data_IF_242521076231
#
_entry.id   IF_242521076231
#
_cell.length_a   1.000
_cell.length_b   1.000
_cell.length_c   1.000
_cell.angle_alpha   90.00
_cell.angle_beta   90.00
_cell.angle_gamma   90.00
#
_symmetry.space_group_name_H-M   'P 1'
#
loop_
_entity.id
_entity.type
_entity.pdbx_description
1 polymer ?
#
# COMPACT_ATOMS: atom_id res chain seq x y z
N UNK A 1 0.28 20.88 13.16
CA UNK A 1 -0.32 19.60 12.39
C UNK A 1 -0.71 20.24 10.75
N UNK A 2 0.07 19.61 9.82
CA UNK A 2 -0.29 19.80 8.95
C UNK A 2 -1.92 18.76 8.07
N UNK A 3 -2.85 19.27 7.47
CA UNK A 3 -3.98 18.38 7.11
C UNK A 3 -2.58 18.05 5.61
N UNK A 4 -3.79 16.78 5.05
CA UNK A 4 -3.53 16.21 4.09
C UNK A 4 -3.82 17.04 2.56
N UNK A 5 -5.12 18.10 3.10
CA UNK A 5 -4.97 19.04 1.76
C UNK A 5 -4.25 19.80 1.45
N UNK A 6 -3.48 20.57 2.96
CA UNK A 6 -2.73 21.50 2.68
C UNK A 6 -1.66 20.62 2.59
N UNK A 7 -0.77 19.21 2.60
CA UNK A 7 0.51 18.83 2.19
C UNK A 7 0.58 18.58 0.74
N UNK A 8 -0.76 18.25 -0.09
CA UNK A 8 -1.02 18.21 -1.36
C UNK A 8 -0.78 19.61 -2.27
N UNK A 9 -1.06 20.88 -1.60
CA UNK A 9 -0.99 21.79 -2.02
C UNK A 9 0.26 22.54 -2.21
N UNK A 10 0.69 22.51 -0.68
CA UNK A 10 2.41 22.70 -0.83
C UNK A 10 3.18 21.73 -1.17
N UNK A 11 3.08 20.75 -1.54
CA UNK A 11 4.34 19.63 -2.32
C UNK A 11 3.27 19.56 -3.44
N UNK A 12 3.02 20.55 -4.50
CA UNK A 12 2.77 19.80 -5.69
C UNK A 12 3.26 18.87 -6.78
N UNK A 13 4.60 18.85 -6.73
CA UNK A 13 5.54 18.12 -7.85
C UNK A 13 6.23 16.66 -7.13
N UNK A 14 5.91 16.60 -5.37
CA UNK A 14 6.01 15.50 -4.70
C UNK A 14 4.96 14.22 -5.20
N UNK A 15 6.04 12.50 -5.18
CA UNK A 15 5.15 11.88 -4.64
C UNK A 15 5.07 11.38 -3.40
N UNK A 16 4.03 11.09 -3.33
CA UNK A 16 3.31 11.16 -1.43
C UNK A 16 3.15 9.44 -1.45
N UNK A 17 3.86 8.53 -0.27
CA UNK A 17 3.21 7.63 0.27
C UNK A 17 2.54 8.26 1.27
N UNK A 18 1.27 7.90 1.48
CA UNK A 18 0.37 8.31 2.92
C UNK A 18 -0.35 7.15 2.91
N UNK A 19 -0.63 6.94 5.10
CA UNK A 19 -0.93 5.45 5.21
C UNK A 19 -2.29 5.45 6.02
N UNK A 20 -3.81 5.21 5.80
CA UNK A 20 -4.45 4.97 6.79
C UNK A 20 -4.75 3.96 7.40
N UNK A 21 -4.28 4.67 8.70
CA UNK A 21 -4.24 4.02 9.86
C UNK A 21 -5.38 3.58 10.69
N UNK A 22 -6.71 4.33 10.35
CA UNK A 22 -7.58 4.32 11.33
C UNK A 22 -8.53 2.56 11.23
N UNK A 23 -8.85 1.78 12.22
CA UNK A 23 -8.98 0.60 12.36
C UNK A 23 -10.83 0.37 11.15
N UNK A 24 -10.50 -0.48 10.47
CA UNK A 24 -11.95 -0.97 9.52
C UNK A 24 -13.65 -0.47 10.08
N UNK A 25 -13.32 -0.86 11.44
CA UNK A 25 -14.96 -0.75 12.85
C UNK A 25 -14.99 0.03 13.04
N UNK A 26 -13.98 1.16 12.90
CA UNK A 26 -14.23 2.64 13.81
C UNK A 26 -15.03 3.38 12.84
N UNK A 27 -15.50 4.27 13.50
CA UNK A 27 -16.35 5.53 13.08
C UNK A 27 -15.02 6.25 11.96
N UNK A 28 -13.96 6.52 12.34
CA UNK A 28 -13.02 7.47 11.26
C UNK A 28 -12.91 6.33 9.98
N UNK A 29 -12.47 5.01 10.68
CA UNK A 29 -12.12 3.73 9.39
C UNK A 29 -13.31 3.60 8.99
N UNK A 30 -14.70 3.98 8.98
CA UNK A 30 -15.59 3.74 7.70
C UNK A 30 -15.81 4.83 6.90
N UNK A 31 -15.38 6.48 7.18
CA UNK A 31 -14.89 7.81 6.67
C UNK A 31 -13.91 7.82 5.77
N UNK A 32 -12.79 7.51 6.62
CA UNK A 32 -11.19 7.92 6.04
C UNK A 32 -11.27 7.82 4.83
N UNK A 33 -11.44 6.24 4.02
CA UNK A 33 -11.15 6.01 2.72
C UNK A 33 -11.67 7.08 1.81
N UNK A 34 -13.11 7.30 2.12
CA UNK A 34 -13.60 8.65 1.08
C UNK A 34 -13.07 9.94 0.86
N UNK A 35 -12.74 10.41 2.31
CA UNK A 35 -12.07 11.68 2.82
C UNK A 35 -10.50 11.62 2.16
N UNK A 36 -10.18 10.91 2.18
CA UNK A 36 -8.49 10.58 1.91
C UNK A 36 -8.92 10.89 -0.01
N UNK A 37 -9.90 9.70 -0.56
CA UNK A 37 -10.20 9.87 -1.88
C UNK A 37 -10.24 11.19 -2.57
N UNK A 38 -11.41 11.90 -2.25
CA UNK A 38 -11.74 13.50 -2.11
C UNK A 38 -10.76 14.11 -2.03
N UNK A 39 -10.19 14.27 -1.41
CA UNK A 39 -9.30 15.17 -0.90
C UNK A 39 -7.41 14.77 -2.15
N UNK A 40 -7.50 13.54 -2.68
CA UNK A 40 -6.66 13.35 -3.79
C UNK A 40 -7.07 13.93 -5.14
N UNK A 41 -8.63 13.79 -5.23
CA UNK A 41 -9.38 13.94 -6.34
C UNK A 41 -9.55 15.65 -6.52
N UNK A 42 -9.55 16.53 -5.71
CA UNK A 42 -9.63 17.68 -5.28
C UNK A 42 -8.29 18.68 -5.87
N UNK A 43 -6.97 17.65 -5.46
CA UNK A 43 -6.03 18.24 -5.98
C UNK A 43 -5.27 17.80 -6.88
N UNK A 44 -6.41 17.19 -7.71
CA UNK A 44 -5.67 16.20 -9.12
C UNK A 44 -4.45 15.47 -8.41
N UNK A 45 -4.42 14.64 -7.64
CA UNK A 45 -3.12 14.10 -7.26
C UNK A 45 -3.04 12.42 -7.03
N UNK A 46 -3.84 12.28 -8.29
CA UNK A 46 -3.99 10.57 -8.56
C UNK A 46 -2.95 10.18 -9.19
N UNK A 47 -1.90 10.88 -9.84
CA UNK A 47 -0.47 10.09 -9.91
C UNK A 47 0.63 10.12 -9.38
N UNK A 48 0.06 10.72 -8.30
CA UNK A 48 1.70 11.37 -7.35
C UNK A 48 1.31 10.96 -5.55
N UNK A 49 0.13 10.17 -5.42
CA UNK A 49 0.04 9.69 -4.18
C UNK A 49 -0.40 8.03 -4.08
N UNK A 50 -0.10 7.26 -3.47
CA UNK A 50 0.22 5.86 -2.68
C UNK A 50 -0.33 5.58 -1.77
N UNK A 51 -1.84 5.05 -1.51
CA UNK A 51 -2.25 5.07 -0.40
C UNK A 51 -1.90 3.20 -0.21
N UNK A 52 -1.46 3.23 1.37
CA UNK A 52 -1.60 1.79 1.87
C UNK A 52 -2.14 1.67 3.71
N UNK A 53 -2.15 1.14 3.57
CA UNK A 53 -3.11 0.49 5.40
C UNK A 53 -2.12 -0.64 5.59
N UNK A 54 -2.04 -0.99 6.92
CA UNK A 54 -1.91 -2.23 7.61
C UNK A 54 -3.23 -3.02 7.36
N UNK A 55 -4.44 -2.59 7.23
CA UNK A 55 -5.81 -3.27 6.79
C UNK A 55 -6.37 -4.11 5.89
N UNK A 56 -5.96 -5.22 5.73
CA UNK A 56 -6.64 -5.11 3.93
C UNK A 56 -7.90 -4.69 3.45
N UNK A 57 -8.67 -4.36 4.57
CA UNK A 57 -10.61 -4.05 4.68
C UNK A 57 -10.23 -2.77 4.03
N UNK A 58 -9.30 -1.97 4.63
CA UNK A 58 -9.23 -0.52 4.57
C UNK A 58 -8.61 -0.31 2.74
N UNK A 59 -8.02 -1.23 2.41
CA UNK A 59 -7.02 -0.76 1.47
C UNK A 59 -8.07 -1.63 -0.21
N UNK A 60 -8.84 -2.92 0.20
CA UNK A 60 -10.37 -2.92 -0.56
C UNK A 60 -11.39 -1.57 -0.77
N UNK A 61 -11.50 -1.27 0.60
CA UNK A 61 -12.60 -0.49 0.78
C UNK A 61 -12.34 1.05 -0.33
N UNK A 62 -10.99 1.80 -0.26
CA UNK A 62 -10.45 2.63 -0.71
C UNK A 62 -10.28 2.74 -2.11
N UNK A 63 -9.78 1.20 -2.68
CA UNK A 63 -9.81 0.67 -4.21
C UNK A 63 -10.79 1.02 -4.95
N UNK A 64 -11.93 0.25 -4.23
CA UNK A 64 -13.60 0.29 -4.48
C UNK A 64 -13.98 1.52 -5.03
N UNK A 65 -13.73 2.83 -3.68
CA UNK A 65 -13.48 3.98 -4.01
C UNK A 65 -13.09 4.62 -5.57
N UNK A 66 -11.69 4.38 -5.56
CA UNK A 66 -10.75 4.82 -6.24
C UNK A 66 -10.85 4.45 -7.64
N UNK A 67 -11.38 2.68 -7.87
CA UNK A 67 -11.50 2.21 -9.33
C UNK A 67 -10.10 2.20 -9.44
N UNK A 68 -9.11 2.03 -9.02
CA UNK A 68 -7.62 1.94 -9.62
C UNK A 68 -7.31 3.42 -10.13
N UNK A 69 -7.75 4.40 -9.80
CA UNK A 69 -7.22 5.37 -10.29
C UNK A 69 -6.12 6.09 -9.32
N UNK A 70 -6.05 5.62 -7.95
CA UNK A 70 -4.97 5.55 -7.52
C UNK A 70 -4.16 4.42 -7.11
N UNK A 71 -2.81 4.52 -6.82
CA UNK A 71 -1.45 3.56 -6.63
C UNK A 71 -2.06 3.04 -5.10
N UNK A 72 -2.37 2.11 -4.86
CA UNK A 72 -2.36 1.24 -3.62
C UNK A 72 -1.44 0.18 -2.98
N UNK A 73 -0.65 0.25 -2.18
CA UNK A 73 0.31 -0.36 -1.27
C UNK A 73 -0.45 -1.63 -0.59
N UNK A 74 0.42 -3.22 -0.45
CA UNK A 74 -0.03 -4.36 0.21
C UNK A 74 -0.04 -4.25 1.60
N UNK A 75 -1.18 -4.58 2.12
CA UNK A 75 -1.39 -4.95 3.79
C UNK A 75 -0.81 -5.65 4.08
N UNK A 76 -0.21 -5.63 5.89
CA UNK A 76 0.45 -7.05 6.09
C UNK A 76 -0.02 -7.89 5.66
N UNK A 77 -1.40 -8.50 5.57
CA UNK A 77 -1.69 -9.90 5.20
C UNK A 77 -1.78 -9.98 3.90
N UNK A 78 -1.44 -9.32 2.92
CA UNK A 78 -1.18 -9.58 1.42
C UNK A 78 0.34 -9.74 1.36
N UNK A 79 1.17 -9.21 2.07
CA UNK A 79 2.57 -9.55 1.93
C UNK A 79 2.69 -11.17 2.29
N UNK A 80 1.96 -11.11 3.66
CA UNK A 80 2.50 -12.39 4.02
C UNK A 80 1.61 -13.93 3.07
N UNK A 81 0.35 -13.62 2.38
CA UNK A 81 -0.27 -14.54 1.58
C UNK A 81 0.91 -14.53 0.49
N UNK A 82 1.68 -13.07 0.08
CA UNK A 82 2.51 -13.69 -1.36
C UNK A 82 3.89 -14.25 -0.78
N UNK A 83 3.87 -14.18 0.28
CA UNK A 83 5.69 -14.90 0.90
C UNK A 83 5.14 -16.26 1.28
N UNK A 84 3.79 -16.57 1.90
CA UNK A 84 3.17 -17.57 1.64
C UNK A 84 3.75 -19.00 -0.25
N UNK A 85 2.92 -17.93 -0.68
CA UNK A 85 2.86 -18.74 -2.15
C UNK A 85 3.70 -18.34 -2.98
N UNK A 86 5.18 -17.60 -2.61
CA UNK A 86 6.31 -17.30 -2.89
C UNK A 86 6.90 -18.95 -2.54
N UNK A 87 6.91 -19.43 -1.46
CA UNK A 87 7.58 -20.57 -0.97
C UNK A 87 6.83 -21.62 -1.53
N UNK A 88 5.42 -21.61 -1.35
CA UNK A 88 4.38 -22.97 -1.89
C UNK A 88 4.02 -22.91 -3.66
N UNK A 89 4.63 -23.74 -3.63
CA UNK A 89 3.79 -23.79 -5.41
C UNK A 89 4.61 -22.76 -6.27
N UNK A 90 5.71 -22.19 -6.00
CA UNK A 90 6.52 -21.10 -6.74
C UNK A 90 5.74 -19.60 -7.48
N UNK A 91 5.07 -19.52 -6.53
CA UNK A 91 4.19 -18.36 -7.09
C UNK A 91 2.82 -18.24 -7.85
N UNK A 92 2.43 -19.51 -8.09
CA UNK A 92 1.33 -20.17 -9.13
C UNK A 92 -0.02 -19.31 -9.07
N UNK A 93 -0.69 -18.92 -9.35
CA UNK A 93 -1.84 -18.17 -9.21
C UNK A 93 -1.87 -17.28 -7.89
N UNK A 94 -0.75 -16.33 -7.60
CA UNK A 94 -1.62 -14.96 -6.90
C UNK A 94 -1.15 -13.63 -7.90
N UNK A 95 -2.46 -13.40 -7.67
CA UNK A 95 -2.59 -12.21 -8.07
C UNK A 95 -2.67 -11.19 -7.34
N UNK A 96 -1.49 -9.93 -7.22
CA UNK A 96 -1.80 -9.03 -6.78
C UNK A 96 -2.54 -8.15 -7.10
N UNK A 97 -3.30 -7.00 -6.01
CA UNK A 97 -3.84 -6.05 -6.02
C UNK A 97 -2.98 -4.72 -5.32
N UNK A 98 -1.88 -4.71 -5.03
CA UNK A 98 -0.86 -4.31 -4.63
C UNK A 98 -0.48 -3.76 -5.68
N UNK A 99 0.15 -2.58 -6.16
CA UNK A 99 1.26 -2.00 -6.53
C UNK A 99 3.02 -2.31 -5.91
N UNK A 100 2.86 -2.61 -4.71
CA UNK A 100 3.79 -1.60 -3.89
C UNK A 100 3.74 -2.63 -2.75
N UNK A 101 5.08 -3.22 -2.34
CA UNK A 101 4.86 -3.96 -1.07
C UNK A 101 6.08 -3.46 0.16
N UNK A 102 5.00 -2.19 1.31
CA UNK A 102 5.99 -2.00 2.37
C UNK A 102 5.83 -2.84 3.22
N UNK A 103 7.18 -3.42 3.31
CA UNK A 103 7.75 -4.35 4.33
C UNK A 103 8.76 -4.26 5.60
N UNK A 104 8.74 -4.69 6.38
CA UNK A 104 10.37 -4.72 7.52
C UNK A 104 11.33 -5.41 6.65
N UNK A 105 12.72 -5.36 6.67
CA UNK A 105 13.61 -6.13 6.36
C UNK A 105 13.79 -7.44 7.18
N UNK A 106 13.54 -7.70 8.33
CA UNK A 106 12.60 -8.97 8.94
C UNK A 106 11.40 -9.11 9.37
N UNK A 107 10.76 -10.12 9.51
CA UNK A 107 9.85 -10.44 10.11
C UNK A 107 9.81 -11.84 10.76
N UNK A 108 9.45 -11.83 12.02
CA UNK A 108 10.07 -13.24 12.97
C UNK A 108 10.88 -14.11 12.75
N UNK A 109 12.24 -13.92 12.27
CA UNK A 109 13.28 -14.83 11.81
C UNK A 109 13.49 -14.91 10.34
N UNK A 110 12.08 -14.01 9.56
CA UNK A 110 12.40 -14.67 8.24
C UNK A 110 13.07 -13.47 7.91
N UNK A 111 13.87 -13.64 6.64
CA UNK A 111 14.54 -12.20 5.98
C UNK A 111 13.63 -12.22 4.05
N UNK A 112 13.13 -10.79 4.54
CA UNK A 112 11.99 -10.07 3.49
C UNK A 112 13.42 -9.57 1.87
N UNK A 113 14.42 -9.24 2.30
CA UNK A 113 15.49 -8.75 1.77
C UNK A 113 15.78 -9.46 0.65
N UNK A 114 15.89 -10.98 0.63
CA UNK A 114 16.38 -12.43 -0.03
C UNK A 114 16.21 -11.77 -1.72
N UNK A 115 17.15 -11.73 -2.62
CA UNK A 115 17.11 -11.25 -4.19
C UNK A 115 16.12 -12.06 -4.88
N UNK A 116 16.21 -13.46 -4.42
CA UNK A 116 15.23 -14.54 -5.35
C UNK A 116 13.42 -13.85 -4.85
N UNK A 117 13.46 -13.52 -3.33
CA UNK A 117 12.10 -12.80 -3.06
C UNK A 117 11.79 -11.61 -3.82
N UNK A 118 12.80 -10.65 -3.78
CA UNK A 118 12.87 -9.36 -4.59
C UNK A 118 12.16 -9.70 -6.27
N UNK A 119 13.42 -10.43 -6.88
CA UNK A 119 13.13 -10.75 -8.11
C UNK A 119 11.60 -11.44 -8.51
N UNK A 120 11.49 -12.17 -7.32
CA UNK A 120 9.90 -12.46 -7.51
C UNK A 120 8.79 -11.65 -8.04
N UNK A 121 8.63 -10.68 -6.88
CA UNK A 121 7.90 -9.36 -6.49
C UNK A 121 7.92 -8.49 -8.00
N UNK A 122 9.05 -8.47 -8.53
CA UNK A 122 9.71 -7.87 -9.78
C UNK A 122 8.73 -7.89 -10.85
N UNK A 123 9.29 -9.60 -11.39
CA UNK A 123 8.71 -10.38 -12.18
C UNK A 123 7.25 -10.22 -12.16
N UNK A 124 6.44 -9.87 -11.19
CA UNK A 124 4.93 -9.86 -10.92
C UNK A 124 4.38 -8.21 -10.89
N UNK A 125 5.74 -7.29 -11.46
CA UNK A 125 5.14 -5.68 -11.28
C UNK A 125 4.93 -5.20 -9.79
N UNK A 126 5.83 -6.04 -9.00
CA UNK A 126 5.19 -5.48 -7.84
C UNK A 126 6.72 -4.86 -7.04
N UNK A 127 6.70 -3.45 -6.98
CA UNK A 127 8.22 -2.50 -6.32
C UNK A 127 8.31 -2.61 -4.62
N UNK A 128 8.99 -3.71 -4.20
CA UNK A 128 9.45 -4.01 -3.10
C UNK A 128 10.02 -2.80 -2.51
N UNK A 129 9.23 -2.29 -1.48
CA UNK A 129 9.89 -1.09 -0.47
C UNK A 129 9.97 -1.30 1.33
N UNK A 130 11.42 -1.18 1.64
CA UNK A 130 11.64 -1.72 3.32
C UNK A 130 11.32 -0.07 4.12
N UNK A 131 11.16 -0.45 5.10
CA UNK A 131 10.94 0.56 6.43
C UNK A 131 11.77 0.14 7.65
N UNK A 132 12.37 0.94 8.40
CA UNK A 132 13.55 0.20 9.74
C UNK A 132 14.46 0.35 8.96
N UNK A 133 15.27 0.69 7.86
CA UNK A 133 16.56 0.71 7.59
C UNK A 133 17.27 1.62 7.79
N UNK A 134 17.89 1.76 8.88
CA UNK A 134 19.11 3.23 9.26
C UNK A 134 20.43 2.68 9.66
#
# INVERSE_FOLDING_TARGET
>A
ILTFDELLKQYPDMYINVDLKDAPESYEGSIAPQIMFDTIAENQAFDRVLVTSFYKEQIVRFNKIAQGSVAIGASQQEVTEAFLKYHLLGGRYYQPLAQTFQMPTHFKGIDLTSSRFIKWLNDMNIIPGYYGVN
#
